data_IF_854044605835
#
_entry.id   IF_854044605835
#
_cell.length_a   1.000
_cell.length_b   1.000
_cell.length_c   1.000
_cell.angle_alpha   90.00
_cell.angle_beta   90.00
_cell.angle_gamma   90.00
#
_symmetry.space_group_name_H-M   'P 1'
#
loop_
_entity.id
_entity.type
_entity.pdbx_description
1 polymer ?
#
# COMPACT_ATOMS: atom_id res chain seq x y z
N UNK A 1 28.36 0.69 7.66
CA UNK A 1 27.34 0.74 7.14
C UNK A 1 28.01 2.34 7.25
N UNK A 2 27.92 3.42 6.58
CA UNK A 2 28.74 4.72 6.08
C UNK A 2 28.41 5.94 6.84
N UNK A 3 27.74 5.48 8.53
CA UNK A 3 27.24 6.94 9.42
C UNK A 3 26.08 7.59 9.03
N UNK A 4 25.27 7.35 8.08
CA UNK A 4 24.05 8.45 7.77
C UNK A 4 23.07 8.41 8.32
N UNK A 5 23.23 9.28 9.15
CA UNK A 5 21.46 9.29 10.64
C UNK A 5 20.11 9.77 9.99
N UNK A 6 20.17 10.72 8.67
CA UNK A 6 18.84 10.54 7.87
C UNK A 6 19.04 10.74 6.87
N UNK A 7 18.12 9.83 6.27
CA UNK A 7 17.56 9.43 4.93
C UNK A 7 16.35 8.97 4.85
N UNK A 8 15.85 9.31 3.20
CA UNK A 8 14.77 8.55 2.67
C UNK A 8 15.15 8.30 1.66
N UNK A 9 15.15 6.65 1.22
CA UNK A 9 15.49 6.10 -0.20
C UNK A 9 14.05 5.65 -0.24
N UNK A 10 13.43 5.25 -2.16
CA UNK A 10 12.81 5.29 -2.49
C UNK A 10 13.07 4.90 -3.55
N UNK A 11 12.71 3.16 -3.59
CA UNK A 11 13.18 2.18 -4.65
C UNK A 11 12.03 1.03 -5.17
N UNK A 12 10.99 1.83 -6.61
CA UNK A 12 9.90 0.72 -6.72
C UNK A 12 8.74 0.77 -5.84
N UNK A 13 8.59 2.52 -5.13
CA UNK A 13 7.38 2.34 -4.41
C UNK A 13 7.81 1.71 -3.05
N UNK A 14 8.78 1.11 -2.86
CA UNK A 14 9.22 0.90 -1.23
C UNK A 14 9.68 1.95 -0.80
N UNK A 15 9.81 2.18 0.52
CA UNK A 15 10.37 3.31 1.25
C UNK A 15 10.84 2.94 2.46
N UNK A 16 11.65 3.71 2.43
CA UNK A 16 12.75 3.42 4.41
C UNK A 16 13.01 5.01 4.66
N UNK A 17 12.89 5.55 5.64
CA UNK A 17 13.10 6.53 6.30
C UNK A 17 13.49 6.27 7.63
N UNK A 18 14.57 7.46 7.90
CA UNK A 18 15.70 7.64 8.93
C UNK A 18 15.61 8.82 9.43
N UNK A 19 15.66 9.36 10.79
CA UNK A 19 15.64 10.40 10.85
C UNK A 19 15.26 11.89 10.53
N UNK A 20 14.97 12.91 10.39
CA UNK A 20 14.29 13.84 9.91
C UNK A 20 15.53 14.55 8.73
N UNK A 21 14.74 15.62 7.97
CA UNK A 21 15.04 16.35 6.70
C UNK A 21 16.14 17.42 7.59
N UNK A 22 17.07 18.02 6.71
CA UNK A 22 17.52 19.05 7.12
C UNK A 22 17.55 20.57 7.90
N UNK A 23 15.87 20.32 7.58
CA UNK A 23 15.18 21.35 8.38
C UNK A 23 15.31 20.93 9.52
N UNK A 24 14.64 19.62 10.16
CA UNK A 24 14.65 19.52 11.53
C UNK A 24 13.03 18.60 11.62
N UNK A 25 12.05 18.76 10.31
CA UNK A 25 10.93 18.07 9.85
C UNK A 25 10.68 16.62 9.65
N UNK A 26 9.85 16.14 9.85
CA UNK A 26 9.53 14.77 9.24
C UNK A 26 9.52 14.64 8.33
N UNK A 27 9.81 13.36 7.53
CA UNK A 27 9.61 13.21 6.01
C UNK A 27 8.37 12.82 5.89
N UNK A 28 7.94 13.56 4.50
CA UNK A 28 6.65 13.88 4.06
C UNK A 28 6.15 12.61 3.03
N UNK A 29 5.95 11.88 2.84
CA UNK A 29 5.51 11.02 1.68
C UNK A 29 4.04 11.02 1.43
N UNK A 30 3.38 10.73 0.12
CA UNK A 30 2.27 10.75 -0.60
C UNK A 30 1.88 9.69 -0.76
N UNK A 31 0.92 9.09 -0.60
CA UNK A 31 -0.10 8.44 -0.95
C UNK A 31 -0.81 8.05 -2.52
N UNK A 32 -0.54 8.10 -3.46
CA UNK A 32 -1.32 8.46 -4.80
C UNK A 32 -2.69 8.04 -4.90
N UNK A 33 -3.85 8.79 -5.27
CA UNK A 33 -5.39 8.39 -5.43
C UNK A 33 -5.04 7.29 -6.15
N UNK A 34 -5.90 6.58 -6.46
CA UNK A 34 -6.04 5.16 -6.99
C UNK A 34 -7.37 5.11 -8.27
N UNK A 35 -8.29 6.71 -8.37
CA UNK A 35 -9.10 7.05 -9.28
C UNK A 35 -8.57 7.96 -10.06
N UNK A 36 -7.35 8.78 -10.03
CA UNK A 36 -6.72 9.20 -11.23
C UNK A 36 -6.84 8.44 -12.25
N UNK A 37 -7.24 9.48 -13.65
CA UNK A 37 -6.72 8.92 -14.99
C UNK A 37 -4.97 8.80 -15.66
N UNK A 38 -3.87 8.15 -14.33
CA UNK A 38 -3.00 8.72 -14.41
C UNK A 38 -2.08 9.71 -14.15
N UNK A 39 -2.80 10.51 -13.83
CA UNK A 39 -2.17 11.63 -12.81
C UNK A 39 -1.81 11.53 -11.47
N UNK A 40 -0.96 12.26 -10.79
CA UNK A 40 -0.08 11.96 -9.31
C UNK A 40 -0.97 12.82 -8.80
N UNK A 41 -2.27 12.90 -8.65
CA UNK A 41 -3.21 13.59 -7.67
C UNK A 41 -2.71 12.82 -6.08
N UNK A 42 -2.58 13.26 -5.17
CA UNK A 42 -2.16 12.94 -3.79
C UNK A 42 -3.66 12.54 -3.18
N UNK A 43 -4.10 11.47 -2.71
CA UNK A 43 -4.90 10.92 -2.04
C UNK A 43 -4.66 11.50 -0.33
N UNK A 44 -3.69 11.40 0.00
CA UNK A 44 -2.84 11.76 1.51
C UNK A 44 -1.42 11.80 1.25
N UNK A 45 -1.35 12.77 2.56
CA UNK A 45 0.42 13.27 2.81
C UNK A 45 0.58 12.70 4.43
N UNK A 46 1.46 11.84 4.52
CA UNK A 46 1.56 11.51 5.71
C UNK A 46 3.69 12.13 6.47
N UNK A 47 3.65 12.23 7.70
CA UNK A 47 4.69 12.54 8.01
C UNK A 47 5.45 11.93 8.82
N UNK A 48 6.28 11.24 8.45
CA UNK A 48 6.97 9.65 9.05
C UNK A 48 8.55 9.87 9.14
N UNK A 49 8.96 8.98 10.31
CA UNK A 49 9.84 8.84 10.18
C UNK A 49 10.64 7.22 11.14
N UNK A 50 11.72 7.01 10.41
CA UNK A 50 12.60 5.73 11.44
C UNK A 50 11.58 4.30 10.99
N UNK A 51 10.77 4.62 9.75
CA UNK A 51 10.23 3.33 9.38
C UNK A 51 10.54 3.32 8.35
N UNK A 52 9.59 1.73 7.68
CA UNK A 52 9.65 1.68 5.87
C UNK A 52 7.97 1.27 5.53
N UNK A 53 7.75 1.94 4.27
CA UNK A 53 6.57 1.78 3.92
C UNK A 53 6.73 1.24 2.36
N UNK A 54 5.73 0.61 2.23
CA UNK A 54 5.45 0.22 0.74
C UNK A 54 3.99 0.49 0.97
N UNK A 55 3.19 0.12 -0.76
CA UNK A 55 1.73 0.20 -1.25
C UNK A 55 1.91 -1.24 -2.56
N UNK A 56 0.76 -1.32 -2.30
CA UNK A 56 0.48 -2.34 -3.77
C UNK A 56 -0.98 -1.95 -3.83
N UNK A 57 -1.25 -2.04 -5.24
CA UNK A 57 -2.86 -2.10 -5.90
C UNK A 57 -2.85 -2.64 -7.07
N UNK A 58 -4.47 -2.53 -7.08
CA UNK A 58 -4.33 -2.69 -8.58
C UNK A 58 -5.12 -2.23 -9.61
N UNK A 59 -5.12 -0.15 -9.05
CA UNK A 59 -5.91 0.41 -9.80
C UNK A 59 -4.86 0.87 -11.12
N UNK A 60 -3.55 0.78 -11.33
CA UNK A 60 -2.46 1.11 -11.82
C UNK A 60 -2.25 0.06 -12.77
N UNK A 61 -2.49 -1.52 -12.49
CA UNK A 61 -2.11 -2.58 -13.10
C UNK A 61 -3.24 -3.50 -13.47
N UNK A 62 -3.79 -3.43 -14.31
CA UNK A 62 -5.15 -4.19 -15.03
C UNK A 62 -5.00 -4.72 -16.28
N UNK A 63 -5.53 -6.15 -16.56
CA UNK A 63 -5.53 -6.25 -17.89
C UNK A 63 -6.98 -6.20 -18.11
N UNK A 64 -7.66 -6.65 -19.51
CA UNK A 64 -8.85 -6.55 -20.18
C UNK A 64 -8.96 -7.83 -20.42
N UNK A 65 -9.79 -8.81 -20.57
CA UNK A 65 -9.84 -10.19 -21.45
C UNK A 65 -10.85 -9.77 -22.93
N UNK A 66 -11.09 -10.81 -23.66
CA UNK A 66 -11.45 -11.03 -25.04
C UNK A 66 -13.20 -10.71 -24.89
N UNK A 67 -13.65 -10.76 -23.26
CA UNK A 67 -15.30 -10.94 -23.01
C UNK A 67 -15.24 -8.95 -22.59
N UNK A 68 -13.72 -8.09 -22.25
CA UNK A 68 -14.18 -6.85 -22.17
C UNK A 68 -14.12 -6.87 -20.19
N UNK A 69 -13.89 -8.10 -19.44
CA UNK A 69 -14.01 -8.04 -18.18
C UNK A 69 -12.31 -7.63 -17.54
N UNK A 70 -12.51 -6.69 -16.72
CA UNK A 70 -11.26 -6.54 -16.31
C UNK A 70 -10.59 -7.70 -14.85
N UNK A 71 -9.06 -7.93 -15.05
CA UNK A 71 -8.67 -8.63 -13.96
C UNK A 71 -7.00 -7.76 -13.73
N UNK A 72 -6.97 -8.03 -12.25
CA UNK A 72 -5.94 -7.66 -11.99
C UNK A 72 -4.06 -8.44 -11.74
N UNK A 73 -3.28 -8.28 -11.76
CA UNK A 73 -1.86 -9.00 -11.45
C UNK A 73 -1.84 -10.03 -10.67
N UNK A 74 -2.74 -9.82 -9.53
CA UNK A 74 -2.29 -10.42 -8.24
C UNK A 74 -3.33 -11.50 -7.93
N UNK A 75 -2.18 -12.84 -8.35
CA UNK A 75 -2.68 -13.74 -8.24
C UNK A 75 -3.03 -14.53 -6.29
N UNK A 76 -4.19 -15.05 -6.31
CA UNK A 76 -4.52 -15.71 -5.08
C UNK A 76 -3.45 -17.18 -4.81
N UNK A 77 -2.63 -17.18 -4.20
CA UNK A 77 -1.75 -18.35 -4.19
C UNK A 77 -2.25 -20.07 -4.00
N UNK A 78 -3.32 -19.51 -3.27
CA UNK A 78 -4.28 -21.24 -3.11
C UNK A 78 -5.49 -21.45 -3.90
N UNK A 79 -5.37 -20.58 -5.01
CA UNK A 79 -6.60 -20.98 -6.46
C UNK A 79 -5.70 -21.09 -7.31
N UNK A 80 -4.84 -20.07 -7.79
CA UNK A 80 -3.74 -19.33 -8.98
C UNK A 80 -4.46 -18.53 -9.74
N UNK A 81 -6.02 -18.26 -9.31
CA UNK A 81 -6.11 -17.38 -10.37
C UNK A 81 -6.41 -15.88 -9.43
N UNK A 82 -6.45 -14.97 -10.48
CA UNK A 82 -6.94 -13.31 -10.22
C UNK A 82 -7.55 -13.26 -8.93
N UNK A 83 -7.12 -12.59 -7.86
CA UNK A 83 -7.93 -12.26 -6.67
C UNK A 83 -9.30 -10.97 -7.31
N UNK A 84 -10.56 -11.53 -7.10
CA UNK A 84 -11.81 -10.95 -7.01
C UNK A 84 -11.64 -10.28 -5.76
N UNK A 85 -11.21 -8.56 -5.72
CA UNK A 85 -11.61 -8.06 -4.25
C UNK A 85 -12.07 -6.11 -4.27
N UNK A 86 -12.74 -6.12 -3.70
CA UNK A 86 -13.13 -4.49 -3.52
C UNK A 86 -12.17 -4.29 -3.01
N UNK A 87 -10.82 -4.50 -2.07
CA UNK A 87 -9.67 -3.69 -2.27
C UNK A 87 -8.52 -3.31 -3.27
N UNK A 88 -8.84 -1.88 -2.92
CA UNK A 88 -7.97 -1.20 -4.74
C UNK A 88 -6.46 -1.10 -4.36
N UNK A 89 -6.24 -0.67 -2.73
CA UNK A 89 -4.58 -0.17 -2.56
C UNK A 89 -4.04 -0.61 -0.76
N UNK A 90 -3.34 -0.88 -0.91
CA UNK A 90 -3.18 -1.38 0.26
C UNK A 90 -1.76 -1.01 0.76
N UNK A 91 -1.54 0.26 1.63
CA UNK A 91 -0.81 0.86 2.10
C UNK A 91 0.15 0.26 3.64
N UNK A 92 1.36 -0.41 3.81
CA UNK A 92 1.81 -0.88 4.76
C UNK A 92 2.94 -0.02 5.39
N UNK A 93 3.14 -0.04 6.41
CA UNK A 93 3.70 1.01 7.51
C UNK A 93 4.41 0.68 8.41
N UNK A 94 5.43 0.71 8.96
CA UNK A 94 5.93 -0.42 10.24
C UNK A 94 7.31 -0.40 9.96
N UNK A 95 8.10 -0.47 11.64
CA UNK A 95 9.42 -0.54 12.00
C UNK A 95 9.92 -2.07 11.50
N UNK A 96 9.50 -1.91 9.84
CA UNK A 96 10.01 -3.44 9.96
C UNK A 96 10.74 -3.24 8.33
N UNK A 97 11.33 -3.64 7.60
CA UNK A 97 12.37 -4.06 6.41
C UNK A 97 11.79 -3.34 5.24
N UNK A 98 11.90 -2.84 4.78
CA UNK A 98 10.73 -2.84 3.24
C UNK A 98 10.27 -3.83 2.56
N UNK A 99 11.40 -5.14 2.48
CA UNK A 99 10.37 -6.24 2.26
C UNK A 99 9.75 -7.02 2.63
N UNK A 100 9.80 -7.09 3.81
CA UNK A 100 8.60 -7.21 5.05
C UNK A 100 7.18 -6.09 4.88
N UNK A 101 7.08 -5.20 4.97
CA UNK A 101 5.97 -4.49 4.55
C UNK A 101 5.56 -4.36 3.21
N UNK A 102 6.49 -4.52 1.85
CA UNK A 102 6.07 -4.58 0.74
C UNK A 102 5.15 -6.11 0.51
N UNK A 103 6.04 -7.32 1.41
CA UNK A 103 5.10 -8.60 1.21
C UNK A 103 3.93 -8.48 2.35
N UNK A 104 3.80 -7.91 2.85
CA UNK A 104 2.53 -7.76 3.67
C UNK A 104 1.68 -6.71 2.71
N UNK A 105 1.61 -5.30 1.85
CA UNK A 105 0.95 -5.17 1.15
C UNK A 105 0.53 -6.04 0.05
N UNK A 106 1.55 -6.33 -0.03
CA UNK A 106 1.35 -7.63 -1.63
C UNK A 106 0.11 -8.64 -0.96
N UNK A 107 0.28 -9.24 -0.09
CA UNK A 107 -0.02 -10.35 0.48
C UNK A 107 -1.67 -9.98 1.27
N UNK A 108 -1.88 -8.40 1.64
CA UNK A 108 -3.38 -7.72 1.89
C UNK A 108 -3.88 -7.71 0.46
N UNK A 109 -3.78 -7.40 -0.49
CA UNK A 109 -4.10 -7.10 -1.65
C UNK A 109 -4.56 -8.69 -2.60
N UNK A 110 -4.09 -9.92 -1.78
CA UNK A 110 -4.66 -11.27 -2.24
C UNK A 110 -5.27 -11.91 -1.42
N UNK A 111 -5.46 -11.06 -0.35
CA UNK A 111 -6.13 -11.53 1.10
C UNK A 111 -7.74 -10.89 0.98
N UNK A 112 -7.66 -9.46 0.62
CA UNK A 112 -9.00 -8.89 0.39
C UNK A 112 -8.87 -8.13 1.84
N UNK A 113 -10.07 -6.76 1.93
CA UNK A 113 -10.52 -6.15 2.83
C UNK A 113 -10.73 -6.73 4.40
N UNK A 114 -12.07 -7.73 4.17
CA UNK A 114 -12.36 -8.50 5.58
C UNK A 114 -11.05 -9.18 5.79
N UNK A 115 -10.45 -10.27 5.10
CA UNK A 115 -9.53 -10.66 5.42
C UNK A 115 -8.22 -10.54 6.37
N UNK A 116 -8.13 -9.15 5.53
CA UNK A 116 -6.64 -7.86 6.24
C UNK A 116 -7.42 -7.32 7.89
N UNK A 117 -8.45 -7.05 7.51
CA UNK A 117 -8.84 -6.74 8.46
C UNK A 117 -9.06 -7.47 10.11
N UNK A 118 -9.21 -8.55 9.43
CA UNK A 118 -9.38 -9.71 10.43
C UNK A 118 -7.90 -9.60 11.05
N UNK A 119 -6.75 -10.15 10.10
CA UNK A 119 -5.36 -10.25 10.60
C UNK A 119 -4.81 -8.99 11.00
N UNK A 120 -5.02 -8.18 10.52
CA UNK A 120 -4.36 -6.73 10.93
C UNK A 120 -4.56 -6.67 13.19
N UNK A 121 -5.95 -7.58 13.52
CA UNK A 121 -6.22 -7.47 15.07
C UNK A 121 -5.16 -8.18 15.66
N UNK A 122 -4.29 -9.08 14.95
CA UNK A 122 -3.12 -10.00 15.38
C UNK A 122 -1.80 -9.14 15.65
N UNK A 123 -1.71 -8.25 14.76
CA UNK A 123 -0.44 -7.51 14.38
C UNK A 123 -0.54 -6.06 13.87
N UNK A 124 -0.54 -5.59 15.63
CA UNK A 124 -0.99 -4.10 16.21
C UNK A 124 0.16 -3.03 15.73
N UNK A 125 1.34 -4.09 15.45
CA UNK A 125 2.60 -2.92 15.08
C UNK A 125 2.90 -2.09 13.74
N UNK A 126 1.41 -3.27 12.50
CA UNK A 126 1.70 -3.24 11.68
C UNK A 126 0.51 -1.39 11.33
N UNK A 127 1.29 -0.39 10.87
CA UNK A 127 -0.16 0.74 10.41
C UNK A 127 -0.23 0.32 8.97
N UNK A 128 -1.29 0.56 8.58
CA UNK A 128 -1.94 0.37 7.34
C UNK A 128 -2.99 1.64 6.93
N UNK A 129 -3.03 1.93 5.35
CA UNK A 129 -3.92 2.44 4.79
C UNK A 129 -4.69 1.66 3.94
N UNK A 130 -5.99 1.30 3.86
CA UNK A 130 -6.63 0.65 2.88
C UNK A 130 -7.45 1.00 2.04
N UNK A 131 -7.38 1.58 1.20
CA UNK A 131 -8.46 1.97 0.08
C UNK A 131 -9.18 0.97 -0.80
N UNK A 132 -10.97 0.83 -0.29
CA UNK A 132 -11.65 -0.01 -1.10
C UNK A 132 -12.68 0.65 -1.48
N UNK A 133 -13.83 -0.27 -2.30
CA UNK A 133 -15.13 0.41 -2.69
C UNK A 133 -16.12 -0.91 -2.08
N UNK A 134 -17.27 0.26 -1.49
CA UNK A 134 -18.18 -0.55 -0.83
C UNK A 134 -19.28 -1.12 -2.22
N UNK A 135 -20.34 -1.77 -1.42
CA UNK A 135 -21.13 -2.47 -2.46
C UNK A 135 -22.05 -1.45 -3.73
N UNK A 136 -21.91 0.02 -3.63
CA UNK A 136 -22.11 0.81 -4.53
C UNK A 136 -21.15 1.75 -5.40
N UNK A 137 -19.99 0.58 -5.43
CA UNK A 137 -18.67 1.86 -5.57
C UNK A 137 -18.32 2.96 -5.30
N UNK A 138 -18.49 3.23 -3.97
CA UNK A 138 -18.19 4.36 -3.34
C UNK A 138 -17.03 3.65 -3.10
N UNK A 139 -15.67 4.73 -2.95
CA UNK A 139 -14.49 4.54 -2.66
C UNK A 139 -14.12 5.04 -1.37
N UNK A 140 -13.91 4.05 -0.11
CA UNK A 140 -13.87 4.21 1.57
C UNK A 140 -12.27 3.77 1.57
N UNK A 141 -11.83 5.02 2.69
CA UNK A 141 -10.65 4.28 3.88
C UNK A 141 -10.54 3.80 4.88
N UNK A 142 -9.63 2.74 5.28
CA UNK A 142 -9.65 1.96 6.61
C UNK A 142 -8.03 2.28 6.88
N UNK A 143 -8.38 2.73 8.09
CA UNK A 143 -6.62 3.26 8.85
C UNK A 143 -7.13 2.44 10.15
N UNK A 144 -5.69 1.62 11.00
CA UNK A 144 -5.31 1.05 12.02
C UNK A 144 -4.67 2.11 12.92
#
# INVERSE_FOLDING_TARGET
TKGIKNYLVEIGGGVRLKGTKPTGKLWTVQLDDPNTDGSRSAFKKLNLTNISMASSGNYRKFRIDKNGEKYVHTINPKTGYATESNLLAATVIAELDCADVDAYATAFMAMGFEKTKKFLQTKPSLKVVLIYVDENGKLLEFEN
#
